data_IF_251868390729
#
_entry.id   IF_251868390729
#
_cell.length_a   1.000
_cell.length_b   1.000
_cell.length_c   1.000
_cell.angle_alpha   90.00
_cell.angle_beta   90.00
_cell.angle_gamma   90.00
#
_symmetry.space_group_name_H-M   'P 1'
#
loop_
_entity.id
_entity.type
_entity.pdbx_description
1 polymer ?
#
# COMPACT_ATOMS: atom_id res chain seq x y z
N UNK A 1 5.40 -17.31 -5.53
CA UNK A 1 5.59 -16.05 -4.51
C UNK A 1 4.53 -15.74 -3.71
N UNK A 2 3.66 -16.26 -2.72
CA UNK A 2 2.67 -15.61 -1.90
C UNK A 2 2.70 -15.43 -0.88
N UNK A 3 1.96 -13.57 -0.64
CA UNK A 3 1.87 -13.10 0.68
C UNK A 3 1.14 -13.77 2.09
N UNK A 4 1.94 -13.92 3.14
CA UNK A 4 1.07 -14.85 4.12
C UNK A 4 1.08 -13.75 4.86
N UNK A 5 1.06 -12.96 5.36
CA UNK A 5 0.63 -11.37 5.68
C UNK A 5 1.06 -10.10 5.26
N UNK A 6 0.11 -9.16 5.81
CA UNK A 6 -0.04 -7.48 5.41
C UNK A 6 0.84 -7.21 6.94
N UNK A 7 1.81 -6.42 6.90
CA UNK A 7 3.42 -5.97 8.70
C UNK A 7 2.35 -4.29 8.46
N UNK A 8 2.01 -3.68 7.35
CA UNK A 8 1.77 -2.17 7.19
C UNK A 8 0.99 -2.13 6.16
N UNK A 9 0.30 -0.90 5.96
CA UNK A 9 -0.65 -0.05 4.63
C UNK A 9 -0.48 1.61 4.64
N UNK A 10 -0.14 1.93 4.02
CA UNK A 10 -0.03 3.90 4.47
C UNK A 10 -0.26 4.03 3.06
N UNK A 11 -0.64 5.11 3.02
CA UNK A 11 -0.74 6.42 1.85
C UNK A 11 0.49 7.11 2.33
N UNK A 12 1.26 7.65 1.18
CA UNK A 12 2.15 8.75 1.64
C UNK A 12 1.90 10.15 0.11
N UNK A 13 1.91 11.27 0.99
CA UNK A 13 1.32 12.22 -0.21
C UNK A 13 3.32 13.06 0.23
N UNK A 14 3.92 13.23 -0.85
CA UNK A 14 5.10 14.02 -0.54
C UNK A 14 4.96 15.27 -0.93
N UNK A 15 5.59 15.91 -0.17
CA UNK A 15 5.83 17.48 0.02
C UNK A 15 6.16 18.33 -1.28
N UNK A 16 7.39 17.79 -1.99
CA UNK A 16 8.14 18.75 -2.44
C UNK A 16 7.69 18.46 -4.26
N UNK A 17 6.72 17.45 -4.41
CA UNK A 17 6.26 17.47 -5.73
C UNK A 17 4.34 16.83 -5.94
N UNK A 18 4.07 17.39 -4.72
CA UNK A 18 2.89 16.65 -4.23
C UNK A 18 2.53 15.32 -4.58
N UNK A 19 3.65 14.80 -4.96
CA UNK A 19 2.76 12.80 -5.06
C UNK A 19 2.33 12.13 -3.92
N UNK A 20 1.43 11.45 -4.38
CA UNK A 20 0.23 10.91 -3.50
C UNK A 20 0.53 9.32 -4.01
N UNK A 21 1.28 8.79 -3.21
CA UNK A 21 1.65 6.83 -3.31
C UNK A 21 1.44 6.10 -2.35
N UNK A 22 0.83 4.68 -2.74
CA UNK A 22 0.29 3.86 -1.86
C UNK A 22 1.11 2.67 -1.70
N UNK A 23 1.38 2.26 -0.17
CA UNK A 23 2.53 1.21 -0.05
C UNK A 23 1.55 0.30 0.53
N UNK A 24 1.85 -1.13 0.43
CA UNK A 24 1.47 -2.42 1.17
C UNK A 24 2.49 -3.19 1.15
N UNK A 25 3.10 -3.38 2.76
CA UNK A 25 4.35 -4.06 3.37
C UNK A 25 3.64 -5.17 3.70
N UNK A 26 4.36 -6.28 3.20
CA UNK A 26 4.02 -7.81 3.80
C UNK A 26 5.31 -8.71 3.56
N UNK A 27 4.96 -9.81 4.29
CA UNK A 27 6.23 -10.92 4.69
C UNK A 27 5.33 -12.18 3.68
N UNK A 28 6.26 -13.22 3.06
CA UNK A 28 5.91 -14.26 2.30
C UNK A 28 5.68 -15.73 3.12
N UNK A 29 4.98 -16.53 2.55
CA UNK A 29 5.29 -17.47 3.36
C UNK A 29 7.02 -18.17 3.35
N UNK A 30 7.93 -17.90 2.79
CA UNK A 30 9.48 -18.60 3.21
C UNK A 30 9.51 -16.80 4.13
N UNK A 31 9.19 -16.42 4.59
CA UNK A 31 9.97 -15.14 5.74
C UNK A 31 10.09 -14.20 4.57
N UNK A 32 10.32 -14.15 3.25
CA UNK A 32 10.30 -12.88 2.56
C UNK A 32 9.87 -11.47 2.42
N UNK A 33 10.47 -10.37 3.35
CA UNK A 33 9.43 -9.04 3.27
C UNK A 33 9.62 -8.70 1.94
N UNK A 34 8.93 -7.84 1.80
CA UNK A 34 8.62 -7.27 0.49
C UNK A 34 7.82 -6.41 1.15
N UNK A 35 7.67 -5.23 -0.16
CA UNK A 35 6.65 -3.92 0.13
C UNK A 35 6.08 -3.99 -1.47
N UNK A 36 4.71 -3.56 -1.84
CA UNK A 36 4.19 -3.05 -3.04
C UNK A 36 3.61 -1.48 -3.11
N UNK A 37 3.77 -1.25 -4.01
CA UNK A 37 3.67 0.27 -4.06
C UNK A 37 2.73 0.73 -5.12
N UNK A 38 1.74 1.70 -5.20
CA UNK A 38 0.89 2.83 -6.50
C UNK A 38 0.96 4.13 -6.44
N UNK A 39 0.47 4.21 -6.83
CA UNK A 39 0.75 5.94 -7.40
C UNK A 39 -0.91 6.41 -7.26
N UNK A 40 -1.31 7.37 -6.81
CA UNK A 40 -2.98 8.25 -7.03
C UNK A 40 -2.24 9.27 -7.43
N UNK A 41 -1.06 10.20 -7.35
CA UNK A 41 -1.28 11.15 -8.08
C UNK A 41 0.34 11.34 -8.37
N UNK A 42 0.16 12.08 -9.95
CA UNK A 42 -0.35 12.90 -10.80
C UNK A 42 -1.31 12.52 -11.39
N UNK A 43 -1.94 11.51 -11.72
CA UNK A 43 -3.20 10.77 -12.28
C UNK A 43 -4.36 10.48 -10.97
N UNK A 44 -5.22 11.86 -10.87
CA UNK A 44 -6.29 12.06 -9.59
C UNK A 44 -7.44 11.17 -9.96
N UNK A 45 -7.82 10.96 -11.18
CA UNK A 45 -8.68 9.70 -11.44
C UNK A 45 -8.36 8.18 -12.25
N UNK A 46 -6.77 7.97 -11.45
CA UNK A 46 -6.62 6.63 -12.04
C UNK A 46 -7.12 5.76 -10.36
N UNK A 47 -8.12 5.13 -10.65
CA UNK A 47 -8.32 4.51 -9.65
C UNK A 47 -7.68 3.39 -9.61
N UNK A 48 -7.70 3.17 -8.28
CA UNK A 48 -6.74 2.29 -7.18
C UNK A 48 -6.61 0.55 -8.07
N UNK A 49 -5.94 0.15 -8.35
CA UNK A 49 -5.53 -1.16 -9.52
C UNK A 49 -5.93 -1.75 -8.44
N UNK A 50 -6.77 -2.87 -9.08
CA UNK A 50 -7.37 -4.42 -8.69
C UNK A 50 -6.92 -5.07 -7.47
N UNK A 51 -5.34 -5.21 -7.89
CA UNK A 51 -4.14 -5.82 -6.96
C UNK A 51 -4.09 -5.15 -5.42
N UNK A 52 -3.97 -3.54 -5.83
CA UNK A 52 -3.55 -3.09 -4.62
C UNK A 52 -5.17 -2.95 -3.67
N UNK A 53 -6.06 -2.74 -4.32
CA UNK A 53 -7.29 -2.72 -3.29
C UNK A 53 -7.36 -3.39 -2.80
N UNK A 54 -7.41 -4.92 -3.52
CA UNK A 54 -7.39 -6.06 -2.66
C UNK A 54 -6.15 -6.07 -1.12
N UNK A 55 -5.15 -5.66 -1.86
CA UNK A 55 -4.06 -5.57 -0.87
C UNK A 55 -4.23 -4.82 0.43
N UNK A 56 -5.39 -3.30 0.04
CA UNK A 56 -5.82 -2.68 1.48
C UNK A 56 -6.84 -3.47 2.26
N UNK A 57 -7.75 -4.12 1.10
CA UNK A 57 -8.99 -4.60 1.76
C UNK A 57 -8.39 -5.80 2.65
N UNK A 58 -7.34 -6.36 2.63
CA UNK A 58 -6.60 -7.59 3.38
C UNK A 58 -5.88 -6.70 4.29
N UNK A 59 -5.08 -6.08 4.84
CA UNK A 59 -4.87 -5.00 5.75
C UNK A 59 -6.11 -5.26 6.83
N UNK A 60 -6.96 -4.48 6.12
CA UNK A 60 -8.50 -4.11 7.34
C UNK A 60 -8.53 -5.38 7.70
N UNK A 61 -8.95 -6.27 6.91
CA UNK A 61 -8.98 -7.65 7.25
C UNK A 61 -8.11 -8.63 8.58
N UNK A 62 -7.14 -7.90 8.25
CA UNK A 62 -6.32 -8.57 9.42
C UNK A 62 -5.65 -7.55 10.13
N UNK A 63 -6.62 -6.33 10.56
CA UNK A 63 -6.57 -5.54 11.36
C UNK A 63 -5.51 -4.46 11.83
N UNK A 64 -4.99 -4.61 10.27
CA UNK A 64 -4.02 -3.00 9.87
C UNK A 64 -4.59 -1.82 9.60
N UNK A 65 -4.04 -0.93 10.46
CA UNK A 65 -4.65 0.50 10.12
C UNK A 65 -4.27 0.60 8.87
N UNK A 66 -5.10 1.66 7.90
CA UNK A 66 -4.23 2.32 7.12
C UNK A 66 -4.16 3.71 7.58
N UNK A 67 -2.94 3.89 7.22
CA UNK A 67 -2.17 5.03 8.08
C UNK A 67 -2.16 6.63 6.50
N UNK A 68 -2.21 7.61 6.97
CA UNK A 68 -2.15 8.78 5.92
C UNK A 68 -0.72 9.50 6.82
N UNK A 69 0.30 9.56 5.75
CA UNK A 69 1.63 10.40 6.32
C UNK A 69 1.89 11.41 4.96
N UNK A 70 2.48 12.57 5.97
CA UNK A 70 3.01 13.61 4.62
C UNK A 70 4.48 13.36 4.92
N UNK A 71 5.33 13.52 3.63
CA UNK A 71 6.75 13.11 3.98
C UNK A 71 7.61 14.57 3.28
#
# INVERSE_FOLDING_TARGET
>A
MSIARITDAYVRRYSDNEQVKLYVEWVSDTGTSGRTEGELWPCEHTPIGGHMAALFARANREGIAIRGETW
#
